data_IF_185114792168
#
_entry.id   IF_185114792168
#
_cell.length_a   1.000
_cell.length_b   1.000
_cell.length_c   1.000
_cell.angle_alpha   90.00
_cell.angle_beta   90.00
_cell.angle_gamma   90.00
#
_symmetry.space_group_name_H-M   'P 1'
#
loop_
_entity.id
_entity.type
_entity.pdbx_description
1 polymer ?
#
# COMPACT_ATOMS: atom_id res chain seq x y z
N UNK A 1 6.43 3.36 -1.43
CA UNK A 1 7.43 2.87 -2.33
C UNK A 1 7.00 1.35 -2.14
N UNK A 2 6.17 0.31 -0.57
CA UNK A 2 5.76 -0.87 -1.28
C UNK A 2 4.71 -0.84 -2.22
N UNK A 3 3.62 0.09 -2.72
CA UNK A 3 2.77 0.47 -4.10
C UNK A 3 3.80 -0.26 -5.04
N UNK A 4 4.38 0.49 -5.43
CA UNK A 4 5.42 0.56 -6.42
C UNK A 4 5.72 -0.99 -6.77
N UNK A 5 5.87 -1.91 -5.67
CA UNK A 5 6.20 -3.25 -5.52
C UNK A 5 5.26 -4.03 -6.66
N UNK A 6 4.09 -3.71 -6.38
CA UNK A 6 2.74 -4.23 -6.78
C UNK A 6 2.00 -4.00 -7.94
N UNK A 7 2.00 -2.36 -7.97
CA UNK A 7 2.37 -1.48 -9.57
C UNK A 7 2.78 -2.17 -11.12
N UNK A 8 3.62 -2.55 -11.17
CA UNK A 8 4.29 -3.54 -12.54
C UNK A 8 3.81 -4.88 -12.02
N UNK A 9 2.94 -5.78 -11.67
CA UNK A 9 2.21 -6.61 -11.72
C UNK A 9 0.98 -6.47 -12.09
N UNK A 10 0.35 -5.19 -11.89
CA UNK A 10 -0.89 -4.91 -12.57
C UNK A 10 -0.97 -4.06 -13.47
N UNK A 11 0.16 -3.42 -13.85
CA UNK A 11 0.35 -2.76 -14.99
C UNK A 11 0.76 -3.59 -16.31
N UNK A 12 1.27 -4.85 -15.94
CA UNK A 12 1.76 -6.32 -17.05
C UNK A 12 0.13 -7.41 -16.99
N UNK A 13 -0.88 -7.41 -16.02
CA UNK A 13 -1.81 -7.61 -16.42
C UNK A 13 -2.64 -7.18 -16.94
N UNK A 14 -2.79 -5.47 -17.38
CA UNK A 14 -4.02 -5.02 -18.13
C UNK A 14 -3.25 -5.18 -19.85
N UNK A 15 -1.47 -5.13 -19.85
CA UNK A 15 -0.97 -5.14 -20.61
C UNK A 15 -0.98 -6.60 -21.58
N UNK A 16 -1.38 -7.39 -20.83
CA UNK A 16 -1.71 -8.66 -21.20
C UNK A 16 -3.27 -8.98 -21.73
N UNK A 17 -4.11 -8.56 -21.24
CA UNK A 17 -5.66 -8.22 -21.43
C UNK A 17 -5.85 -7.41 -22.60
N UNK A 18 -5.03 -6.17 -22.97
CA UNK A 18 -4.92 -5.54 -24.25
C UNK A 18 -4.17 -6.38 -25.09
N UNK A 19 -3.13 -6.89 -25.01
CA UNK A 19 -2.33 -8.13 -26.21
C UNK A 19 -3.45 -8.98 -26.43
N UNK A 20 -4.14 -9.47 -25.61
CA UNK A 20 -4.52 -10.78 -26.05
C UNK A 20 -3.94 -12.43 -25.87
N UNK A 21 -2.20 -12.02 -25.22
CA UNK A 21 -1.40 -12.68 -25.40
C UNK A 21 -0.32 -13.00 -24.52
N UNK A 22 0.24 -14.07 -23.78
CA UNK A 22 1.40 -14.05 -22.79
C UNK A 22 2.45 -13.94 -23.54
N UNK A 23 2.17 -14.41 -24.88
CA UNK A 23 3.90 -14.86 -25.78
C UNK A 23 4.46 -13.48 -26.56
N UNK A 24 3.82 -11.79 -26.02
CA UNK A 24 4.19 -10.85 -26.38
C UNK A 24 4.81 -10.34 -25.24
N UNK A 25 6.72 -10.42 -25.62
CA UNK A 25 7.12 -9.82 -24.82
C UNK A 25 7.22 -8.34 -23.88
N UNK A 26 7.28 -8.08 -22.43
CA UNK A 26 6.98 -6.34 -21.75
C UNK A 26 8.12 -5.85 -22.40
N UNK A 27 7.49 -4.42 -22.66
CA UNK A 27 8.54 -3.69 -22.60
C UNK A 27 9.82 -3.63 -21.77
N UNK A 28 10.98 -2.82 -22.05
CA UNK A 28 11.97 -3.03 -21.70
C UNK A 28 11.94 -2.81 -20.20
N UNK A 29 11.65 -1.43 -20.10
CA UNK A 29 11.25 -0.68 -19.20
C UNK A 29 10.23 -1.14 -17.62
N UNK A 30 9.55 -1.92 -18.32
CA UNK A 30 8.41 -2.90 -17.23
C UNK A 30 8.93 -3.84 -16.93
N UNK A 31 10.17 -4.94 -17.56
CA UNK A 31 11.15 -5.64 -17.24
C UNK A 31 12.28 -5.75 -16.14
N UNK A 32 12.73 -4.76 -16.23
CA UNK A 32 14.09 -4.39 -15.66
C UNK A 32 12.83 -3.68 -14.22
N UNK A 33 11.56 -2.99 -14.23
CA UNK A 33 11.26 -2.91 -13.09
C UNK A 33 10.73 -4.40 -12.25
N UNK A 34 10.39 -4.94 -12.99
CA UNK A 34 9.51 -6.25 -12.18
C UNK A 34 10.62 -6.95 -12.01
N UNK A 35 11.70 -7.09 -12.44
CA UNK A 35 13.17 -7.71 -11.60
C UNK A 35 14.16 -6.96 -10.43
N UNK A 36 13.30 -5.32 -10.40
CA UNK A 36 14.03 -4.62 -9.38
C UNK A 36 13.40 -4.36 -7.90
N UNK A 37 11.51 -5.43 -8.00
CA UNK A 37 10.24 -5.36 -7.36
C UNK A 37 11.32 -5.61 -5.98
N UNK A 38 12.13 -6.76 -5.49
CA UNK A 38 12.39 -7.81 -4.50
C UNK A 38 13.58 -6.31 -4.16
N UNK A 39 14.23 -5.23 -4.62
CA UNK A 39 15.56 -4.24 -3.69
C UNK A 39 14.10 -3.74 -3.45
N UNK A 40 13.29 -3.05 -4.52
CA UNK A 40 12.05 -1.92 -3.64
C UNK A 40 11.53 -2.26 -2.63
N UNK A 41 11.34 -3.58 -2.92
CA UNK A 41 10.22 -4.27 -1.49
C UNK A 41 11.31 -4.43 0.44
N UNK A 42 12.29 -4.62 -0.31
CA UNK A 42 13.26 -4.48 1.29
C UNK A 42 13.65 -3.42 1.44
N UNK A 43 14.20 -2.41 0.60
CA UNK A 43 14.22 -0.76 0.96
C UNK A 43 12.91 -0.23 1.74
N UNK A 44 11.81 -0.33 1.19
CA UNK A 44 10.81 0.19 1.67
C UNK A 44 10.30 -0.57 2.99
N UNK A 45 10.86 -1.84 3.33
CA UNK A 45 10.90 -2.61 4.64
C UNK A 45 11.49 -1.81 5.79
N UNK A 46 12.21 -1.29 5.67
CA UNK A 46 13.92 -0.58 6.13
C UNK A 46 13.15 0.89 6.22
N UNK A 47 12.33 1.59 5.33
CA UNK A 47 11.89 2.79 5.98
C UNK A 47 10.90 2.17 6.72
N UNK A 48 10.20 0.96 6.72
CA UNK A 48 8.34 1.14 7.37
C UNK A 48 8.93 1.01 9.15
N UNK A 49 10.52 0.00 9.08
CA UNK A 49 11.10 -0.40 10.05
C UNK A 49 11.33 1.00 11.23
N UNK A 50 12.29 2.03 10.07
CA UNK A 50 12.59 3.61 10.76
C UNK A 50 11.36 4.19 11.17
N UNK A 51 10.12 3.79 10.35
CA UNK A 51 9.02 4.50 11.00
C UNK A 51 8.62 3.87 11.77
N UNK A 52 8.20 2.53 12.38
CA UNK A 52 8.02 1.86 13.79
C UNK A 52 8.81 2.78 14.83
N UNK A 53 10.12 2.78 14.43
CA UNK A 53 10.99 2.92 15.57
C UNK A 53 11.10 4.48 15.93
N UNK A 54 10.75 5.40 15.13
CA UNK A 54 10.76 6.87 15.21
C UNK A 54 9.25 7.01 16.17
N UNK A 55 7.90 6.10 15.86
CA UNK A 55 7.05 6.57 16.21
C UNK A 55 7.04 5.87 18.07
N UNK A 56 7.81 4.59 17.95
CA UNK A 56 7.76 4.23 19.79
C UNK A 56 8.40 5.23 20.44
N UNK A 57 9.85 6.30 20.12
CA UNK A 57 10.33 6.91 20.47
C UNK A 57 9.61 8.51 21.10
N UNK A 58 8.54 8.50 20.50
CA UNK A 58 7.41 9.64 20.27
C UNK A 58 7.30 10.34 22.12
N UNK A 59 7.24 9.52 22.78
CA UNK A 59 6.69 9.47 24.22
C UNK A 59 8.02 10.18 24.84
N UNK A 60 9.34 9.90 24.33
CA UNK A 60 10.50 10.11 25.25
C UNK A 60 10.92 11.70 24.57
N UNK A 61 10.22 12.22 23.73
CA UNK A 61 10.75 13.43 23.20
C UNK A 61 10.37 14.44 23.73
N UNK A 62 11.43 15.47 24.04
CA UNK A 62 11.53 16.47 24.52
C UNK A 62 10.18 17.78 24.28
N UNK A 63 9.98 17.61 22.94
CA UNK A 63 8.91 18.59 22.47
C UNK A 63 7.24 18.23 23.31
N UNK A 64 7.19 16.80 23.08
CA UNK A 64 6.13 16.35 23.74
C UNK A 64 5.75 16.17 24.71
N UNK A 65 6.94 15.93 25.50
CA UNK A 65 6.84 16.11 26.99
C UNK A 65 6.55 17.30 27.61
N UNK A 66 7.53 18.07 27.06
CA UNK A 66 6.66 19.55 27.13
C UNK A 66 5.39 19.43 26.74
N UNK A 67 5.14 19.52 25.50
CA UNK A 67 3.49 20.08 25.54
C UNK A 67 3.06 19.24 26.01
N UNK A 68 2.90 18.29 26.51
CA UNK A 68 1.83 17.08 27.45
C UNK A 68 2.13 17.83 29.29
N UNK A 69 3.08 18.58 29.39
CA UNK A 69 3.00 19.14 31.13
C UNK A 69 2.48 20.66 30.74
N UNK A 70 2.73 21.03 29.83
CA UNK A 70 2.37 22.72 29.78
C UNK A 70 0.67 22.58 29.12
N UNK A 71 -0.14 21.42 28.49
CA UNK A 71 -1.25 21.28 28.46
C UNK A 71 -1.73 21.32 29.80
N UNK A 72 -1.35 20.14 31.06
CA UNK A 72 -1.61 20.01 32.33
C UNK A 72 -1.77 21.58 33.26
N UNK A 73 -0.05 22.30 33.02
CA UNK A 73 0.05 22.99 33.96
C UNK A 73 -0.98 24.42 33.47
N UNK A 74 -1.13 24.29 32.10
CA UNK A 74 -2.41 25.60 31.74
C UNK A 74 -3.80 25.14 32.16
N UNK A 75 -4.14 23.81 32.22
CA UNK A 75 -5.47 23.63 32.97
C UNK A 75 -5.62 23.50 34.45
N UNK A 76 -4.44 23.34 35.22
CA UNK A 76 -4.63 24.03 36.39
C UNK A 76 -4.23 25.12 36.59
N UNK A 77 -3.89 25.66 35.72
CA UNK A 77 -3.66 27.21 36.13
C UNK A 77 -5.04 28.13 35.76
N UNK A 78 -5.70 27.69 34.39
CA UNK A 78 -7.38 27.72 34.52
C UNK A 78 -8.29 27.49 35.33
N UNK A 79 -8.15 26.36 36.44
CA UNK A 79 -8.69 26.37 37.57
C UNK A 79 -9.94 25.14 36.19
N UNK A 80 -9.64 24.83 35.01
CA UNK A 80 -10.43 24.17 34.06
C UNK A 80 -10.26 22.62 34.33
N UNK A 81 -10.96 21.51 35.06
CA UNK A 81 -10.95 19.99 35.06
C UNK A 81 -11.42 19.97 33.48
N UNK A 82 -10.60 19.18 32.91
CA UNK A 82 -11.06 18.66 30.93
C UNK A 82 -12.03 16.89 31.75
N UNK A 83 -13.12 17.40 32.02
CA UNK A 83 -13.75 15.66 32.24
C UNK A 83 -13.01 15.05 31.29
N UNK A 84 -12.60 13.54 32.54
CA UNK A 84 -12.29 12.71 31.92
C UNK A 84 -13.31 11.58 30.97
N UNK A 85 -13.82 12.72 30.16
CA UNK A 85 -15.05 12.17 29.25
C UNK A 85 -14.17 11.40 28.33
N UNK A 86 -14.23 10.04 27.84
CA UNK A 86 -13.71 9.35 27.20
C UNK A 86 -14.49 9.79 25.66
N UNK A 87 -13.38 10.02 24.83
CA UNK A 87 -13.90 10.63 23.65
C UNK A 87 -14.18 9.38 22.96
N UNK A 88 -14.67 8.43 22.83
CA UNK A 88 -14.71 6.88 22.54
C UNK A 88 -14.09 7.33 20.81
N UNK A 89 -14.74 8.73 20.06
CA UNK A 89 -14.54 8.94 18.72
C UNK A 89 -12.54 8.93 18.43
N UNK A 90 -12.15 9.73 19.40
CA UNK A 90 -10.75 9.82 19.22
C UNK A 90 -10.00 8.95 20.21
N UNK A 91 -10.36 7.87 21.08
CA UNK A 91 -10.04 6.35 21.24
C UNK A 91 -10.17 5.45 20.24
N UNK A 92 -10.80 4.98 19.69
CA UNK A 92 -11.39 4.81 18.14
C UNK A 92 -10.60 4.84 17.40
N UNK A 93 -10.12 5.72 17.18
CA UNK A 93 -9.87 6.62 15.85
C UNK A 93 -7.88 6.37 15.98
N UNK A 94 -7.32 6.61 17.34
CA UNK A 94 -6.23 6.25 18.03
C UNK A 94 -5.55 4.62 17.54
N UNK A 95 -6.66 3.83 18.35
CA UNK A 95 -6.87 2.39 18.79
C UNK A 95 -6.30 1.63 17.41
N UNK A 96 -7.13 2.11 16.68
CA UNK A 96 -7.27 1.28 15.24
C UNK A 96 -6.58 1.75 14.22
N UNK A 97 -5.64 2.82 14.46
CA UNK A 97 -4.47 3.50 13.52
C UNK A 97 -3.54 2.68 14.19
N UNK A 98 -3.03 2.55 15.48
CA UNK A 98 -2.00 1.68 15.61
C UNK A 98 -2.07 0.37 15.38
N UNK A 99 -3.41 -0.43 15.68
CA UNK A 99 -3.71 -1.78 15.46
C UNK A 99 -3.39 -2.02 13.96
N UNK A 100 -3.74 -1.51 13.08
CA UNK A 100 -3.82 -1.40 11.72
C UNK A 100 -1.99 -1.28 11.52
N UNK A 101 -1.12 -0.37 11.74
CA UNK A 101 0.31 -0.30 11.51
C UNK A 101 1.05 -1.15 12.19
N UNK A 102 0.34 -1.68 13.11
CA UNK A 102 1.01 -3.15 13.98
C UNK A 102 1.01 -4.31 12.75
N UNK A 103 -0.30 -4.91 12.74
CA UNK A 103 -0.52 -5.79 11.79
C UNK A 103 0.21 -5.79 10.40
N UNK A 104 -0.05 -3.89 9.84
CA UNK A 104 0.61 -3.83 8.55
C UNK A 104 2.11 -4.37 8.58
N UNK A 105 2.69 -4.10 10.01
CA UNK A 105 4.33 -4.10 9.80
C UNK A 105 4.85 -5.66 10.18
N UNK A 106 3.31 -6.18 11.15
CA UNK A 106 4.20 -7.88 10.94
C UNK A 106 4.10 -8.47 9.84
N UNK A 107 2.71 -8.19 8.72
CA UNK A 107 2.87 -9.13 7.47
C UNK A 107 4.00 -8.42 6.64
N UNK A 108 4.52 -7.33 6.58
CA UNK A 108 5.82 -6.81 6.09
C UNK A 108 6.72 -7.34 6.18
N UNK A 109 7.20 -7.68 7.62
CA UNK A 109 8.06 -8.22 8.25
C UNK A 109 8.58 -9.99 7.19
N UNK A 110 7.37 -10.60 7.35
CA UNK A 110 7.09 -12.13 7.01
C UNK A 110 7.09 -11.86 5.35
N UNK A 111 7.20 -10.55 4.76
CA UNK A 111 7.22 -10.58 3.21
C UNK A 111 9.25 -10.71 3.53
N UNK A 112 9.30 -9.79 4.62
CA UNK A 112 11.21 -9.44 4.36
C UNK A 112 11.49 -10.34 4.61
N UNK A 113 11.21 -11.44 5.32
CA UNK A 113 12.02 -13.10 6.09
C UNK A 113 11.71 -13.76 4.75
N UNK A 114 10.73 -13.91 4.09
CA UNK A 114 10.36 -14.75 2.64
C UNK A 114 11.48 -14.64 1.53
N UNK A 115 11.78 -13.41 1.78
CA UNK A 115 12.93 -12.69 0.85
C UNK A 115 14.16 -13.16 1.16
N UNK A 116 14.72 -13.96 1.83
CA UNK A 116 15.97 -14.62 2.26
C UNK A 116 15.94 -15.51 1.51
N UNK A 117 17.19 -15.55 1.09
CA UNK A 117 17.13 -17.22 0.13
C UNK A 117 17.66 -17.95 0.62
N UNK A 118 17.50 -18.16 1.95
CA UNK A 118 17.53 -19.22 2.36
C UNK A 118 16.27 -20.45 2.74
N UNK A 119 15.58 -18.62 3.00
CA UNK A 119 14.08 -19.24 3.65
C UNK A 119 13.09 -19.61 2.24
N UNK A 120 13.79 -18.85 1.18
CA UNK A 120 13.09 -18.48 -0.28
C UNK A 120 13.48 -20.01 -0.82
N UNK A 121 14.30 -20.41 -0.63
CA UNK A 121 14.90 -21.93 -1.13
C UNK A 121 13.99 -23.07 -0.77
N UNK A 122 13.35 -22.96 0.78
CA UNK A 122 12.94 -24.05 1.35
C UNK A 122 11.08 -23.77 0.93
N UNK A 123 10.67 -22.75 0.38
CA UNK A 123 9.81 -22.76 0.00
C UNK A 123 9.37 -23.52 -1.45
N UNK A 124 7.77 -24.03 -1.49
CA UNK A 124 7.31 -24.36 -2.75
C UNK A 124 7.30 -23.14 -3.46
N UNK A 125 6.88 -23.37 -5.64
CA UNK A 125 6.76 -21.40 -5.98
C UNK A 125 5.52 -21.33 -5.14
N UNK A 126 4.22 -22.34 -4.73
CA UNK A 126 2.76 -21.88 -4.64
C UNK A 126 3.33 -21.25 -3.11
N UNK A 127 3.57 -21.75 -2.31
CA UNK A 127 3.97 -21.09 -0.92
C UNK A 127 4.32 -19.91 -1.22
N UNK A 128 5.70 -19.78 -2.09
CA UNK A 128 6.54 -18.20 -2.40
C UNK A 128 5.10 -17.19 -2.86
N UNK A 129 4.48 -17.70 -3.96
CA UNK A 129 3.62 -16.71 -4.67
C UNK A 129 2.62 -16.33 -3.74
N UNK A 130 2.44 -17.10 -2.60
CA UNK A 130 0.80 -16.72 -2.00
C UNK A 130 1.70 -15.90 -0.95
N UNK A 131 2.85 -16.03 -0.51
CA UNK A 131 3.00 -15.16 0.67
C UNK A 131 3.66 -13.94 -0.04
N UNK A 132 4.40 -13.71 -1.53
CA UNK A 132 4.96 -12.59 -1.99
C UNK A 132 3.91 -11.72 -3.01
N UNK A 133 2.61 -12.66 -3.23
CA UNK A 133 1.58 -11.94 -3.89
C UNK A 133 0.35 -11.69 -3.21
N UNK A 134 -0.29 -12.45 -2.62
CA UNK A 134 -1.44 -12.50 -1.80
C UNK A 134 -1.58 -11.44 -0.16
N UNK A 135 -0.70 -12.47 0.51
CA UNK A 135 -0.22 -11.66 1.99
C UNK A 135 0.41 -10.28 1.41
N UNK A 136 1.27 -10.29 0.13
CA UNK A 136 1.40 -9.16 0.11
C UNK A 136 0.77 -7.54 -0.66
N UNK A 137 -0.59 -7.45 -1.54
CA UNK A 137 -1.41 -6.87 -1.52
C UNK A 137 -2.34 -6.89 -0.39
N UNK A 138 -2.30 -7.59 0.65
CA UNK A 138 -2.98 -7.45 2.24
C UNK A 138 -2.15 -6.19 2.53
N UNK A 139 -1.09 -6.63 2.58
CA UNK A 139 0.65 -5.82 3.37
C UNK A 139 -0.31 -4.35 2.90
N UNK A 140 -0.36 -4.25 1.42
CA UNK A 140 0.05 -3.13 0.98
C UNK A 140 -1.64 -2.58 1.35
N UNK A 141 -2.91 -3.32 1.37
CA UNK A 141 -4.16 -2.81 1.88
C UNK A 141 -4.00 -1.80 3.20
N UNK A 142 -3.71 -3.04 4.07
CA UNK A 142 -3.69 -3.20 5.88
C UNK A 142 -2.82 -1.64 5.73
N UNK A 143 -1.51 -1.70 5.19
CA UNK A 143 -1.04 0.01 5.45
C UNK A 143 -1.68 1.17 4.87
N UNK A 144 -2.21 1.10 3.97
CA UNK A 144 -2.83 2.22 3.16
C UNK A 144 -3.88 2.65 4.11
N UNK A 145 -4.94 1.33 4.56
CA UNK A 145 -6.01 1.59 5.71
C UNK A 145 -5.52 2.43 7.19
N UNK A 146 -4.01 1.87 7.36
CA UNK A 146 -3.30 2.98 8.39
C UNK A 146 -3.52 4.12 7.90
N UNK A 147 -2.95 4.42 6.65
CA UNK A 147 -2.80 5.66 6.49
C UNK A 147 -4.19 6.60 6.51
N UNK A 148 -5.27 6.14 5.74
CA UNK A 148 -6.78 6.65 5.72
C UNK A 148 -7.32 6.79 7.22
N UNK A 149 -6.96 6.25 8.08
CA UNK A 149 -7.57 5.71 9.50
C UNK A 149 -6.44 7.27 10.24
N UNK A 150 -5.41 7.28 9.88
CA UNK A 150 -4.42 8.91 10.31
C UNK A 150 -4.97 9.95 9.63
N UNK A 151 -5.40 10.36 8.50
CA UNK A 151 -6.19 11.21 8.05
C UNK A 151 -7.72 11.30 8.68
N UNK A 152 -8.36 10.25 8.91
CA UNK A 152 -9.87 10.52 9.56
C UNK A 152 -10.81 11.47 8.85
N UNK A 153 -11.01 12.48 10.10
CA UNK A 153 -11.79 13.60 9.82
C UNK A 153 -11.24 14.91 9.12
N UNK A 154 -9.80 15.03 9.69
CA UNK A 154 -8.84 15.78 8.21
C UNK A 154 -8.69 15.85 6.71
N UNK A 155 -9.21 15.10 6.37
CA UNK A 155 -9.54 15.11 5.10
C UNK A 155 -10.63 16.17 4.52
N UNK A 156 -11.54 16.43 5.45
CA UNK A 156 -12.33 17.50 4.92
C UNK A 156 -12.26 18.79 5.44
N UNK A 157 -11.16 18.82 6.65
CA UNK A 157 -10.96 20.04 7.11
C UNK A 157 -10.33 21.44 6.74
N UNK A 158 -10.77 22.03 5.83
CA UNK A 158 -9.88 23.61 5.26
C UNK A 158 -8.88 23.61 6.01
N UNK A 159 -8.79 23.77 7.27
CA UNK A 159 -7.19 24.14 8.20
C UNK A 159 -6.30 23.23 8.26
N UNK A 160 -6.55 22.10 7.03
CA UNK A 160 -5.46 20.77 7.07
C UNK A 160 -4.86 21.34 5.54
N UNK A 161 -5.20 22.54 4.70
CA UNK A 161 -4.93 22.17 3.12
C UNK A 161 -4.34 23.95 3.40
N UNK A 162 -2.48 23.89 3.99
CA UNK A 162 -1.70 24.66 4.06
C UNK A 162 -1.54 25.64 2.58
N UNK A 163 -2.31 27.02 2.07
CA UNK A 163 -1.70 27.74 0.97
C UNK A 163 -2.32 26.74 -0.20
N UNK A 164 -3.44 26.18 -0.35
CA UNK A 164 -3.73 25.11 -1.03
C UNK A 164 -3.35 24.06 -1.14
N UNK A 165 -2.24 23.40 -0.73
CA UNK A 165 -1.64 22.54 -0.63
C UNK A 165 -2.37 21.20 0.23
N UNK A 166 -2.16 20.04 -0.52
CA UNK A 166 -2.51 18.93 0.13
C UNK A 166 -1.91 18.85 1.16
N UNK A 167 -2.09 17.97 2.40
CA UNK A 167 -1.20 17.49 2.83
C UNK A 167 -0.53 16.21 3.03
N UNK A 168 0.96 15.90 3.18
CA UNK A 168 1.65 14.75 2.56
C UNK A 168 1.24 13.51 2.54
N UNK A 169 0.74 13.19 3.88
CA UNK A 169 -0.29 12.10 3.96
C UNK A 169 -1.33 11.37 2.52
N UNK A 170 -2.07 12.72 2.08
CA UNK A 170 -2.49 12.50 1.05
C UNK A 170 -2.49 12.24 -0.32
N UNK A 171 -1.01 13.17 0.23
CA UNK A 171 0.07 12.85 -1.71
C UNK A 171 0.40 11.19 -1.59
N UNK A 172 0.90 10.76 -0.38
CA UNK A 172 1.40 9.24 -0.27
C UNK A 172 0.23 8.19 -0.47
N UNK A 173 -1.05 8.59 0.02
CA UNK A 173 -2.49 7.79 -0.32
C UNK A 173 -2.68 7.50 -1.97
N UNK A 174 -2.73 8.09 -2.85
CA UNK A 174 -2.86 8.08 -4.30
C UNK A 174 -2.25 7.53 -4.98
N UNK A 175 -1.43 6.54 -5.03
CA UNK A 175 -0.26 5.56 -5.52
C UNK A 175 -1.01 4.05 -5.00
N UNK A 176 -0.94 4.05 -3.94
CA UNK A 176 -1.35 2.71 -2.97
C UNK A 176 -2.88 2.98 -3.27
N UNK A 177 -3.62 3.35 -3.22
CA UNK A 177 -5.27 3.31 -3.88
C UNK A 177 -5.91 3.44 -5.50
N UNK A 178 -4.51 3.72 -6.14
CA UNK A 178 -5.04 3.49 -7.23
C UNK A 178 -4.18 2.10 -7.72
N UNK A 179 -3.46 1.70 -7.23
CA UNK A 179 -2.85 0.15 -7.03
C UNK A 179 -3.80 -0.59 -6.76
N UNK A 180 -4.38 -0.60 -5.94
CA UNK A 180 -5.41 -1.39 -4.89
C UNK A 180 -6.91 -1.65 -5.97
N UNK A 181 -7.17 0.11 -6.62
CA UNK A 181 -8.30 -0.26 -7.25
C UNK A 181 -8.07 -0.85 -8.81
N UNK A 182 -6.80 -0.71 -9.46
CA UNK A 182 -6.95 -0.96 -10.48
C UNK A 182 -6.44 -2.73 -10.05
N UNK A 183 -6.12 -3.28 -9.14
CA UNK A 183 -6.03 -4.63 -8.66
C UNK A 183 -7.51 -5.18 -8.16
N UNK A 184 -8.21 -4.51 -8.01
CA UNK A 184 -10.00 -4.72 -7.47
C UNK A 184 -10.46 -5.11 -8.93
N UNK A 185 -10.11 -4.05 -9.99
CA UNK A 185 -11.00 -4.68 -11.56
C UNK A 185 -10.22 -5.57 -11.74
N UNK A 186 -9.09 -6.07 -11.43
CA UNK A 186 -8.36 -7.27 -12.23
C UNK A 186 -9.08 -8.86 -11.74
N UNK A 187 -9.47 -8.26 -10.30
CA UNK A 187 -10.13 -9.57 -9.68
C UNK A 187 -11.00 -9.60 -9.72
N UNK A 188 -12.05 -8.88 -10.35
CA UNK A 188 -13.63 -8.81 -11.35
C UNK A 188 -13.13 -10.31 -12.01
N UNK A 189 -14.39 -11.11 -12.09
CA UNK A 189 -14.96 -12.58 -12.45
C UNK A 189 -14.67 -12.31 -14.01
N UNK A 190 -15.08 -11.64 -14.38
CA UNK A 190 -14.95 -11.49 -15.84
C UNK A 190 -13.48 -11.57 -16.54
N UNK A 191 -12.80 -10.28 -15.95
CA UNK A 191 -11.52 -9.88 -16.17
C UNK A 191 -10.71 -11.06 -15.59
N UNK A 192 -10.74 -11.52 -14.47
CA UNK A 192 -10.02 -11.90 -13.55
C UNK A 192 -9.97 -13.79 -14.70
N UNK A 193 -11.33 -14.34 -15.23
CA UNK A 193 -11.43 -15.68 -16.04
C UNK A 193 -10.41 -15.42 -17.15
N UNK A 194 -10.49 -14.02 -17.91
CA UNK A 194 -10.07 -13.72 -19.38
C UNK A 194 -8.96 -13.86 -18.95
N UNK A 195 -7.88 -12.87 -17.94
CA UNK A 195 -6.65 -13.01 -17.90
C UNK A 195 -5.36 -14.18 -17.05
N UNK A 196 -6.46 -15.29 -16.55
CA UNK A 196 -6.31 -16.18 -16.31
C UNK A 196 -6.03 -17.35 -17.57
N UNK A 197 -7.36 -17.39 -18.29
CA UNK A 197 -6.72 -18.09 -20.01
C UNK A 197 -6.05 -17.91 -20.49
N UNK A 198 -5.40 -16.02 -20.73
CA UNK A 198 -4.89 -15.82 -21.43
C UNK A 198 -3.18 -16.44 -20.82
N UNK A 199 -2.88 -16.65 -19.43
CA UNK A 199 -1.60 -17.06 -18.85
C UNK A 199 -1.98 -18.12 -19.14
N UNK A 200 -2.91 -19.23 -19.26
CA UNK A 200 -2.84 -20.62 -19.91
C UNK A 200 -2.34 -20.89 -20.88
N UNK A 201 -2.58 -20.14 -21.76
CA UNK A 201 -1.93 -19.71 -23.25
C UNK A 201 -2.92 -19.38 -24.48
N UNK A 202 -4.16 -19.05 -23.63
CA UNK A 202 -5.26 -18.36 -24.64
C UNK A 202 -4.75 -17.54 -25.54
N UNK A 203 -4.75 -17.41 -27.05
CA UNK A 203 -4.66 -16.14 -28.08
C UNK A 203 -5.99 -15.86 -28.72
N UNK A 204 -6.01 -14.32 -28.32
CA UNK A 204 -6.99 -13.45 -29.08
C UNK A 204 -6.65 -13.87 -30.67
N UNK A 205 -7.35 -14.39 -31.34
CA UNK A 205 -7.74 -14.47 -32.58
C UNK A 205 -6.98 -13.38 -33.54
N UNK A 206 -6.10 -13.65 -34.81
CA UNK A 206 -6.19 -11.82 -35.14
C UNK A 206 -7.09 -11.39 -36.09
N UNK A 207 -7.55 -10.31 -35.57
CA UNK A 207 -8.79 -9.71 -35.95
C UNK A 207 -8.57 -10.05 -37.86
N UNK A 208 -9.64 -10.36 -38.44
CA UNK A 208 -9.45 -10.82 -39.95
C UNK A 208 -9.03 -8.72 -40.37
N UNK A 209 -8.14 -9.19 -40.76
CA UNK A 209 -6.91 -7.92 -42.06
C UNK A 209 -8.44 -6.90 -42.53
N UNK A 210 -7.86 -5.47 -41.67
CA UNK A 210 -8.91 -4.37 -42.15
C UNK A 210 -8.25 -4.39 -43.72
N UNK A 211 -10.30 -4.99 -44.59
CA UNK A 211 -9.82 -4.68 -46.21
C UNK A 211 -8.94 -3.91 -46.28
N UNK A 212 -8.05 -3.53 -46.82
CA UNK A 212 -7.48 -2.57 -48.00
C UNK A 212 -8.12 -2.07 -48.86
N UNK A 213 -9.30 -0.97 -48.36
CA UNK A 213 -9.82 -0.25 -49.60
C UNK A 213 -9.16 0.34 -50.34
N UNK A 214 -8.54 -0.27 -51.54
CA UNK A 214 -8.09 0.57 -52.58
C UNK A 214 -8.98 1.35 -53.42
N UNK A 215 -8.89 3.17 -53.35
CA UNK A 215 -9.27 3.78 -53.92
C UNK A 215 -8.12 4.72 -54.46
#
# INVERSE_FOLDING_TARGET
MLSLCYLPGVIAGIIQLYRGTKYRRFPDWLDRWMLCRKQIGLLALGFALLHAVYTLVIPIRYNVRHKLISRVVDEMKNNKTTPFDFDNTEAWGTDSLLAMGILGLFLYVLLGLSSLPSVGATLSWREFNFIQSKLGHLTLFVCTAHGYMYGWDKFLKVSTYKWYTPPGYMLCLLLPTVVLLLKLLLLLPCVDRSLTRIRQGWERAPGLPEKQTNF
#
